data_IF_850641031484
#
_entry.id   IF_850641031484
#
_cell.length_a   1.000
_cell.length_b   1.000
_cell.length_c   1.000
_cell.angle_alpha   90.00
_cell.angle_beta   90.00
_cell.angle_gamma   90.00
#
_symmetry.space_group_name_H-M   'P 1'
#
loop_
_entity.id
_entity.type
_entity.pdbx_description
1 polymer ?
#
# COMPACT_ATOMS: atom_id res chain seq x y z
N UNK A 1 5.56 -56.78 -81.52
CA UNK A 1 6.13 -56.51 -80.03
C UNK A 1 4.77 -55.34 -79.66
N UNK A 2 3.78 -55.83 -79.21
CA UNK A 2 3.30 -54.73 -78.33
C UNK A 2 2.98 -55.02 -77.38
N UNK A 3 3.01 -54.14 -76.13
CA UNK A 3 2.50 -54.15 -74.73
C UNK A 3 3.49 -53.42 -74.07
N UNK A 4 3.14 -51.81 -73.74
CA UNK A 4 3.86 -51.26 -73.02
C UNK A 4 3.05 -49.80 -72.72
N UNK A 5 2.01 -49.26 -73.52
CA UNK A 5 1.31 -48.15 -73.91
C UNK A 5 0.00 -48.03 -72.90
N UNK A 6 -0.22 -48.73 -72.67
CA UNK A 6 -1.79 -48.47 -71.30
C UNK A 6 -1.25 -48.14 -69.49
N UNK A 7 0.12 -48.21 -69.36
CA UNK A 7 0.15 -47.69 -68.11
C UNK A 7 0.29 -46.14 -67.79
N UNK A 8 0.97 -45.40 -69.13
CA UNK A 8 1.55 -44.33 -68.98
C UNK A 8 0.39 -43.00 -69.37
N UNK A 9 -0.45 -43.60 -70.27
CA UNK A 9 -2.05 -42.53 -70.06
C UNK A 9 -2.49 -42.80 -69.01
N UNK A 10 -2.88 -43.57 -68.23
CA UNK A 10 -3.14 -43.71 -66.94
C UNK A 10 -2.52 -42.84 -65.44
N UNK A 11 -0.62 -42.67 -65.88
CA UNK A 11 -0.15 -42.11 -65.51
C UNK A 11 -0.12 -40.42 -65.59
N UNK A 12 0.10 -39.78 -66.96
CA UNK A 12 -0.26 -38.37 -67.16
C UNK A 12 -1.09 -38.13 -66.41
N UNK A 13 -2.16 -38.31 -66.78
CA UNK A 13 -3.78 -37.94 -66.58
C UNK A 13 -4.12 -37.65 -65.06
N UNK A 14 -3.40 -38.88 -64.12
CA UNK A 14 -3.36 -39.05 -62.70
C UNK A 14 -2.85 -37.57 -61.94
N UNK A 15 -1.48 -37.37 -62.97
CA UNK A 15 -0.59 -36.30 -62.43
C UNK A 15 -0.71 -34.96 -62.86
N UNK A 16 -2.03 -34.82 -63.91
CA UNK A 16 -2.54 -33.18 -64.49
C UNK A 16 -3.51 -33.31 -63.21
N UNK A 17 -4.59 -33.95 -62.50
CA UNK A 17 -5.47 -34.21 -61.93
C UNK A 17 -4.94 -33.73 -60.51
N UNK A 18 -3.57 -34.50 -60.01
CA UNK A 18 -2.98 -34.33 -58.50
C UNK A 18 -2.40 -32.64 -58.68
N UNK A 19 -2.20 -31.76 -59.54
CA UNK A 19 -1.51 -30.56 -59.59
C UNK A 19 -2.71 -29.82 -59.46
N UNK A 20 -4.00 -30.07 -60.01
CA UNK A 20 -5.29 -29.16 -59.88
C UNK A 20 -5.87 -29.02 -58.27
N UNK A 21 -5.64 -30.37 -58.12
CA UNK A 21 -6.05 -30.71 -56.40
C UNK A 21 -5.12 -30.03 -55.48
N UNK A 22 -3.82 -29.91 -55.54
CA UNK A 22 -2.57 -29.08 -54.71
C UNK A 22 -3.27 -27.51 -55.42
N UNK A 23 -2.51 -27.34 -55.91
CA UNK A 23 -3.26 -25.70 -56.11
C UNK A 23 -4.88 -25.07 -55.66
N UNK A 24 -5.65 -25.77 -55.83
CA UNK A 24 -7.09 -25.81 -55.28
C UNK A 24 -6.81 -25.77 -53.69
N UNK A 25 -6.36 -26.96 -53.03
CA UNK A 25 -5.86 -26.92 -51.84
C UNK A 25 -4.91 -25.61 -51.41
N UNK A 26 -4.28 -24.59 -52.15
CA UNK A 26 -3.67 -23.68 -51.98
C UNK A 26 -4.38 -22.57 -52.02
N UNK A 27 -5.11 -22.26 -52.55
CA UNK A 27 -5.99 -21.63 -52.93
C UNK A 27 -7.14 -21.28 -51.48
N UNK A 28 -7.58 -22.89 -51.31
CA UNK A 28 -8.72 -23.01 -50.02
C UNK A 28 -7.76 -22.32 -48.54
N UNK A 29 -6.38 -22.57 -48.49
CA UNK A 29 -5.31 -22.48 -47.16
C UNK A 29 -5.41 -20.74 -47.62
N UNK A 30 -5.32 -20.11 -48.59
CA UNK A 30 -4.82 -18.49 -48.60
C UNK A 30 -6.10 -17.93 -48.51
N UNK A 31 -7.04 -18.40 -48.71
CA UNK A 31 -8.67 -17.86 -48.58
C UNK A 31 -8.78 -18.40 -47.14
N UNK A 32 -8.71 -19.38 -46.26
CA UNK A 32 -8.95 -19.20 -44.69
C UNK A 32 -7.98 -18.73 -43.90
N UNK A 33 -6.95 -18.37 -44.00
CA UNK A 33 -6.24 -17.59 -43.53
C UNK A 33 -6.55 -15.94 -43.63
N UNK A 34 -7.05 -15.34 -44.72
CA UNK A 34 -7.53 -14.30 -45.22
C UNK A 34 -8.97 -14.09 -44.35
N UNK A 35 -9.77 -15.20 -44.27
CA UNK A 35 -11.05 -15.14 -43.32
C UNK A 35 -10.49 -15.10 -41.88
N UNK A 36 -9.19 -15.43 -41.63
CA UNK A 36 -8.72 -15.73 -40.22
C UNK A 36 -8.57 -14.76 -39.80
N UNK A 37 -7.62 -13.82 -40.97
CA UNK A 37 -7.49 -12.49 -40.72
C UNK A 37 -8.17 -11.17 -40.28
N UNK A 38 -9.00 -11.97 -41.09
CA UNK A 38 -10.76 -10.86 -41.20
C UNK A 38 -11.48 -11.17 -40.03
N UNK A 39 -11.56 -12.13 -39.28
CA UNK A 39 -12.28 -12.60 -38.28
C UNK A 39 -11.00 -12.21 -36.27
N UNK A 40 -10.23 -12.43 -36.86
CA UNK A 40 -9.56 -12.34 -35.84
C UNK A 40 -9.04 -10.27 -35.53
N UNK A 41 -9.46 -9.46 -36.67
CA UNK A 41 -9.55 -7.98 -36.81
C UNK A 41 -10.65 -7.60 -36.13
N UNK A 42 -11.69 -8.51 -36.86
CA UNK A 42 -13.16 -7.82 -36.23
C UNK A 42 -13.08 -8.39 -34.67
N UNK A 43 -12.69 -9.56 -33.95
CA UNK A 43 -12.67 -9.76 -32.95
C UNK A 43 -11.90 -8.88 -32.04
N UNK A 44 -10.96 -8.85 -32.54
CA UNK A 44 -10.19 -7.89 -32.19
C UNK A 44 -10.91 -5.81 -31.64
N UNK A 45 -11.44 -5.92 -32.46
CA UNK A 45 -12.13 -4.59 -32.59
C UNK A 45 -13.35 -3.98 -31.94
N UNK A 46 -13.95 -5.49 -31.76
CA UNK A 46 -15.06 -5.68 -30.86
C UNK A 46 -14.55 -5.99 -29.32
N UNK A 47 -13.25 -5.74 -29.02
CA UNK A 47 -13.09 -6.22 -27.78
C UNK A 47 -12.63 -4.80 -27.24
N UNK A 48 -11.65 -4.03 -28.29
CA UNK A 48 -11.11 -3.09 -27.54
C UNK A 48 -12.52 -1.98 -27.72
N UNK A 49 -13.55 -2.12 -28.69
CA UNK A 49 -14.90 -1.38 -27.94
C UNK A 49 -15.44 -1.56 -26.97
N UNK A 50 -15.79 -2.88 -26.80
CA UNK A 50 -16.16 -3.34 -25.64
C UNK A 50 -15.26 -2.47 -24.05
N UNK A 51 -14.04 -3.13 -24.55
CA UNK A 51 -12.91 -2.21 -23.37
C UNK A 51 -13.52 -0.97 -23.21
N UNK A 52 -13.52 0.21 -24.52
CA UNK A 52 -14.13 1.61 -24.32
C UNK A 52 -15.37 1.52 -23.62
N UNK A 53 -16.18 0.75 -24.08
CA UNK A 53 -17.68 1.43 -23.26
C UNK A 53 -17.28 0.86 -21.45
N UNK A 54 -16.57 -0.36 -20.99
CA UNK A 54 -16.59 -0.42 -20.02
C UNK A 54 -16.19 0.71 -19.26
N UNK A 55 -15.01 1.38 -19.89
CA UNK A 55 -14.10 2.34 -19.70
C UNK A 55 -15.12 3.39 -19.02
N UNK A 56 -15.75 3.83 -19.98
CA UNK A 56 -16.33 4.68 -20.27
C UNK A 56 -17.64 4.86 -18.84
N UNK A 57 -17.89 3.39 -18.72
CA UNK A 57 -18.81 3.35 -17.84
C UNK A 57 -18.36 3.30 -16.20
N UNK A 58 -17.40 2.91 -16.26
CA UNK A 58 -16.07 2.84 -14.96
C UNK A 58 -16.45 4.49 -14.66
N UNK A 59 -15.67 5.38 -15.67
CA UNK A 59 -15.56 6.66 -15.30
C UNK A 59 -16.19 7.62 -14.84
N UNK A 60 -17.20 7.22 -15.31
CA UNK A 60 -18.60 7.82 -15.28
C UNK A 60 -19.53 7.44 -13.70
N UNK A 61 -18.97 6.47 -13.26
CA UNK A 61 -20.15 5.65 -11.61
C UNK A 61 -18.49 6.22 -10.92
N UNK A 62 -17.19 6.29 -11.47
CA UNK A 62 -16.26 6.86 -10.32
C UNK A 62 -16.56 8.23 -10.15
N UNK A 63 -16.98 9.55 -11.31
CA UNK A 63 -17.34 10.73 -11.00
C UNK A 63 -18.48 10.72 -10.17
N UNK A 64 -19.68 10.16 -10.26
CA UNK A 64 -21.12 10.26 -9.70
C UNK A 64 -20.31 10.06 -8.14
N UNK A 65 -19.47 8.61 -7.70
CA UNK A 65 -19.26 8.60 -6.52
C UNK A 65 -17.96 9.82 -6.25
N UNK A 66 -17.72 10.15 -6.87
CA UNK A 66 -16.78 11.58 -6.28
C UNK A 66 -17.43 12.38 -5.48
N UNK A 67 -18.48 12.66 -6.69
CA UNK A 67 -19.44 13.85 -6.33
C UNK A 67 -19.95 13.65 -5.07
N UNK A 68 -20.65 12.71 -5.16
CA UNK A 68 -21.59 11.59 -3.47
C UNK A 68 -20.31 12.10 -2.92
N UNK A 69 -19.20 11.80 -2.23
CA UNK A 69 -17.85 12.11 -1.57
C UNK A 69 -18.19 13.38 -0.81
N UNK A 70 -18.03 14.14 -2.11
CA UNK A 70 -17.90 15.55 -1.94
C UNK A 70 -18.93 16.63 -0.80
N UNK A 71 -20.41 15.56 -1.12
CA UNK A 71 -21.42 16.27 -0.64
C UNK A 71 -21.24 16.48 0.58
N UNK A 72 -21.79 17.95 1.47
CA UNK A 72 -21.68 18.08 2.67
C UNK A 72 -22.03 17.53 3.79
N UNK A 73 -23.39 16.76 3.37
CA UNK A 73 -23.65 15.70 4.21
C UNK A 73 -23.17 14.23 4.48
N UNK A 74 -22.40 14.22 3.58
CA UNK A 74 -21.36 12.69 3.64
C UNK A 74 -19.91 12.97 4.11
N UNK A 75 -19.44 14.35 3.82
CA UNK A 75 -18.65 14.96 4.56
C UNK A 75 -19.23 15.18 6.23
N UNK A 76 -20.16 15.85 6.77
CA UNK A 76 -20.39 16.06 7.82
C UNK A 76 -20.36 14.85 8.46
N UNK A 77 -21.18 13.84 8.24
CA UNK A 77 -21.99 12.63 8.61
C UNK A 77 -20.45 11.71 8.97
N UNK A 78 -19.32 11.60 7.97
CA UNK A 78 -18.22 10.84 8.26
C UNK A 78 -17.19 11.64 9.20
N UNK A 79 -17.46 13.26 10.04
CA UNK A 79 -16.57 13.69 10.74
C UNK A 79 -17.35 13.61 12.26
N UNK A 80 -18.92 13.32 12.16
CA UNK A 80 -19.21 12.64 13.55
C UNK A 80 -18.91 11.44 13.42
N UNK A 81 -18.69 10.58 13.19
CA UNK A 81 -18.81 9.13 12.80
C UNK A 81 -17.03 9.11 13.86
N UNK A 82 -16.29 9.94 12.74
CA UNK A 82 -14.49 9.27 13.21
C UNK A 82 -14.20 10.44 14.68
N UNK A 83 -15.12 11.41 14.46
CA UNK A 83 -14.96 12.15 16.36
C UNK A 83 -15.49 11.15 17.34
N UNK A 84 -17.07 10.79 16.86
CA UNK A 84 -17.38 10.30 18.09
C UNK A 84 -16.28 8.66 18.56
N UNK A 85 -15.64 7.92 17.66
CA UNK A 85 -14.87 6.82 17.70
C UNK A 85 -13.92 7.10 18.10
N UNK A 86 -13.56 8.52 17.74
CA UNK A 86 -12.05 9.40 18.38
C UNK A 86 -11.92 9.49 19.73
N UNK A 87 -13.47 10.07 20.32
CA UNK A 87 -13.30 10.52 21.57
C UNK A 87 -13.60 9.15 22.43
N UNK A 88 -14.26 8.40 21.50
CA UNK A 88 -14.26 6.97 22.62
C UNK A 88 -13.31 6.07 23.01
N UNK A 89 -12.21 5.99 21.68
CA UNK A 89 -10.89 5.46 21.68
C UNK A 89 -10.04 5.87 22.76
N UNK A 90 -10.04 7.26 22.68
CA UNK A 90 -9.16 8.45 23.73
C UNK A 90 -9.43 8.15 25.06
N UNK A 91 -11.19 7.80 25.43
CA UNK A 91 -11.40 7.72 26.71
C UNK A 91 -11.61 6.02 27.34
N UNK A 92 -11.52 4.98 26.19
CA UNK A 92 -11.72 3.35 26.21
C UNK A 92 -10.23 3.52 26.92
N UNK A 93 -9.02 3.74 25.76
CA UNK A 93 -7.88 3.46 26.24
C UNK A 93 -7.16 3.20 27.43
N UNK A 94 -7.20 4.16 27.97
CA UNK A 94 -6.98 4.40 29.47
C UNK A 94 -7.41 3.50 30.77
N UNK A 95 -8.61 3.64 29.91
CA UNK A 95 -9.52 2.60 30.86
C UNK A 95 -9.06 0.99 30.67
N UNK A 96 -8.84 0.72 29.33
CA UNK A 96 -8.23 -0.88 29.04
C UNK A 96 -7.13 -0.90 29.82
N UNK A 97 -5.85 0.02 29.53
CA UNK A 97 -4.89 -0.20 29.80
C UNK A 97 -5.09 0.00 31.52
N UNK A 98 -5.52 0.53 32.35
CA UNK A 98 -5.62 0.46 34.01
C UNK A 98 -6.56 -0.71 34.35
N UNK A 99 -7.27 -1.40 33.57
CA UNK A 99 -8.19 -2.50 34.53
C UNK A 99 -7.86 -3.43 33.91
N UNK A 100 -7.97 -3.60 32.25
CA UNK A 100 -7.99 -4.66 31.40
C UNK A 100 -6.49 -4.64 30.54
N UNK A 101 -5.26 -4.76 31.30
CA UNK A 101 -4.25 -4.87 30.69
C UNK A 101 -3.71 -5.60 29.63
N UNK A 102 -4.42 -6.91 29.59
CA UNK A 102 -4.04 -7.86 28.65
C UNK A 102 -4.99 -7.57 27.36
N UNK A 103 -5.89 -7.03 27.33
CA UNK A 103 -6.72 -7.36 26.50
C UNK A 103 -6.30 -5.73 25.40
N UNK A 104 -5.47 -4.69 25.61
CA UNK A 104 -4.83 -3.91 25.38
C UNK A 104 -3.91 -4.33 24.03
N UNK A 105 -3.33 -5.43 24.05
CA UNK A 105 -2.53 -5.63 22.75
C UNK A 105 -3.50 -6.14 21.41
N UNK A 106 -4.86 -6.83 21.89
CA UNK A 106 -5.78 -7.25 21.17
C UNK A 106 -6.02 -6.09 20.68
N UNK A 107 -6.73 -5.30 21.04
CA UNK A 107 -7.12 -3.59 20.80
C UNK A 107 -5.87 -3.32 19.72
N UNK A 108 -4.73 -3.25 20.19
CA UNK A 108 -3.85 -2.37 19.49
C UNK A 108 -3.99 -2.71 17.87
N UNK A 109 -3.62 -4.22 18.26
CA UNK A 109 -3.19 -5.01 16.71
C UNK A 109 -4.97 -4.55 15.65
N UNK A 110 -5.90 -5.43 16.03
CA UNK A 110 -7.30 -4.65 15.77
C UNK A 110 -7.66 -3.37 14.71
N UNK A 111 -7.03 -2.25 15.62
CA UNK A 111 -6.38 -1.04 15.27
C UNK A 111 -5.38 -0.85 14.07
N UNK A 112 -4.58 -1.60 14.52
CA UNK A 112 -3.77 -1.34 13.71
C UNK A 112 -3.74 -2.27 12.21
N UNK A 113 -4.27 -2.72 12.14
CA UNK A 113 -4.63 -3.87 10.98
C UNK A 113 -5.90 -2.93 10.53
N UNK A 114 -6.61 -2.44 11.05
CA UNK A 114 -8.08 -1.33 10.38
C UNK A 114 -6.97 -0.38 9.86
N UNK A 115 -6.88 0.41 10.68
CA UNK A 115 -6.38 1.81 10.75
C UNK A 115 -5.13 1.92 9.46
N UNK A 116 -4.45 1.43 9.41
CA UNK A 116 -2.47 1.17 8.62
C UNK A 116 -3.28 0.98 7.56
N UNK A 117 -4.11 -0.21 7.32
CA UNK A 117 -4.46 -0.88 5.85
C UNK A 117 -5.45 0.27 5.34
N UNK A 118 -6.64 1.29 6.07
CA UNK A 118 -7.33 2.11 5.09
C UNK A 118 -6.35 3.08 4.70
N UNK A 119 -5.46 3.36 5.69
CA UNK A 119 -4.60 4.57 5.55
C UNK A 119 -4.06 4.33 4.13
N UNK A 120 -3.43 2.99 3.99
CA UNK A 120 -2.60 2.38 2.60
C UNK A 120 -3.22 2.97 1.83
N UNK A 121 -4.62 2.49 1.73
CA UNK A 121 -5.38 2.55 0.74
C UNK A 121 -5.65 3.90 0.05
N UNK A 122 -5.87 4.75 0.75
CA UNK A 122 -6.19 6.20 0.85
C UNK A 122 -5.11 7.26 0.60
N UNK A 123 -3.97 6.40 1.10
CA UNK A 123 -2.21 6.92 0.58
C UNK A 123 -2.29 6.61 -1.45
N UNK A 124 -2.43 5.10 -1.27
CA UNK A 124 -2.50 4.96 -2.57
C UNK A 124 -3.33 5.49 -3.58
N UNK A 125 -4.43 5.81 -3.27
CA UNK A 125 -5.50 6.38 -4.02
C UNK A 125 -5.00 8.15 -4.42
N UNK A 126 -4.09 8.64 -3.46
CA UNK A 126 -3.43 9.99 -3.33
C UNK A 126 -2.38 10.16 -4.06
N UNK A 127 -1.21 9.17 -4.24
CA UNK A 127 -0.53 8.35 -5.22
C UNK A 127 0.71 9.02 -3.53
N UNK A 128 0.80 9.11 -2.68
CA UNK A 128 1.63 9.08 -1.24
C UNK A 128 1.25 7.79 -0.48
N UNK A 129 1.38 6.75 -0.74
CA UNK A 129 1.44 5.58 -0.79
C UNK A 129 3.14 4.85 -0.22
N UNK A 130 4.24 5.94 -0.22
CA UNK A 130 5.64 5.54 -0.16
C UNK A 130 5.75 6.28 1.69
N UNK A 131 4.55 7.03 2.20
CA UNK A 131 5.01 7.51 3.18
C UNK A 131 4.46 6.42 4.29
N UNK A 132 3.86 5.53 3.96
CA UNK A 132 3.55 4.03 4.69
C UNK A 132 5.01 3.09 5.00
N UNK A 133 6.07 3.75 4.41
CA UNK A 133 7.84 2.70 4.80
C UNK A 133 8.09 4.03 5.79
N UNK A 134 7.51 5.25 6.21
CA UNK A 134 7.94 5.83 7.60
C UNK A 134 8.29 4.86 8.40
N UNK A 135 9.50 5.40 9.84
CA UNK A 135 9.89 4.52 10.46
C UNK A 135 8.95 4.22 11.43
N UNK A 136 8.33 4.54 11.92
CA UNK A 136 6.75 4.78 12.32
C UNK A 136 5.90 3.61 12.23
N UNK A 137 5.58 3.55 11.03
CA UNK A 137 5.34 1.77 10.44
C UNK A 137 5.88 0.41 10.46
N UNK A 138 7.34 0.65 10.69
CA UNK A 138 7.95 0.04 11.11
C UNK A 138 8.43 -0.36 12.29
N UNK A 139 8.13 0.24 13.27
CA UNK A 139 7.76 0.15 14.51
C UNK A 139 6.58 -0.23 14.79
N UNK A 140 5.41 -0.07 14.67
CA UNK A 140 4.19 -0.79 14.61
C UNK A 140 4.75 -2.09 14.60
N UNK A 141 4.78 -2.32 12.93
CA UNK A 141 5.45 -3.76 12.56
C UNK A 141 6.24 -4.94 13.22
N UNK A 142 7.07 -3.95 13.98
CA UNK A 142 8.23 -4.86 14.86
C UNK A 142 7.57 -5.05 16.55
N UNK A 143 6.49 -4.11 16.83
CA UNK A 143 5.92 -4.10 18.05
C UNK A 143 5.07 -5.34 17.89
N UNK A 144 4.05 -5.23 16.59
CA UNK A 144 3.38 -6.65 16.43
C UNK A 144 3.53 -7.69 16.31
N UNK A 145 5.23 -8.18 16.10
CA UNK A 145 6.05 -9.12 15.74
C UNK A 145 6.41 -9.65 16.90
N UNK A 146 6.98 -8.71 18.21
CA UNK A 146 6.94 -8.66 19.41
C UNK A 146 5.59 -9.31 20.32
N UNK A 147 4.83 -8.45 19.74
CA UNK A 147 3.73 -9.14 20.51
C UNK A 147 3.14 -10.63 20.57
N UNK A 148 3.19 -11.24 19.54
CA UNK A 148 2.81 -12.38 18.76
C UNK A 148 3.26 -13.57 18.11
N UNK A 149 4.56 -12.95 18.08
CA UNK A 149 5.48 -14.03 17.46
C UNK A 149 7.18 -14.36 17.73
N UNK A 150 7.59 -13.22 18.58
CA UNK A 150 8.57 -13.03 19.62
C UNK A 150 9.00 -13.23 21.15
N UNK A 151 7.39 -13.18 21.82
CA UNK A 151 7.50 -12.44 23.15
C UNK A 151 8.33 -12.65 23.99
N UNK A 152 9.55 -13.78 23.58
CA UNK A 152 10.42 -14.29 24.69
C UNK A 152 11.62 -13.48 24.35
N UNK A 153 11.49 -12.45 22.76
CA UNK A 153 12.98 -12.16 22.99
C UNK A 153 13.21 -10.77 23.94
N UNK A 154 14.47 -11.03 24.06
CA UNK A 154 14.97 -9.67 25.02
C UNK A 154 15.35 -8.81 23.88
N UNK A 155 15.99 -8.93 23.31
CA UNK A 155 16.43 -8.06 21.90
C UNK A 155 15.47 -7.32 21.36
N UNK A 156 14.33 -7.95 20.92
CA UNK A 156 12.97 -7.59 20.35
C UNK A 156 12.52 -6.54 21.52
N UNK A 157 12.04 -6.83 22.26
CA UNK A 157 11.39 -5.90 23.47
C UNK A 157 12.29 -4.82 23.47
N UNK A 158 13.36 -4.90 23.77
CA UNK A 158 14.55 -3.47 24.11
C UNK A 158 14.09 -2.74 22.69
N UNK A 159 14.47 -3.07 21.48
CA UNK A 159 14.64 -2.40 20.37
C UNK A 159 13.24 -1.55 20.08
N UNK A 160 12.22 -2.36 20.47
CA UNK A 160 10.93 -1.74 20.67
C UNK A 160 10.24 -0.76 21.45
N UNK A 161 11.10 -0.94 22.92
CA UNK A 161 10.37 -0.07 23.90
C UNK A 161 11.44 1.03 23.30
N UNK A 162 12.64 0.93 23.13
CA UNK A 162 13.80 2.53 22.81
C UNK A 162 13.36 2.77 21.58
N UNK A 163 12.79 2.38 20.68
CA UNK A 163 11.95 3.20 19.38
C UNK A 163 10.80 3.71 19.77
N UNK A 164 9.84 3.04 19.86
CA UNK A 164 8.22 3.64 20.16
C UNK A 164 8.66 4.58 21.43
N UNK A 165 8.88 4.22 22.61
CA UNK A 165 9.27 5.81 23.46
C UNK A 165 10.36 6.86 22.94
N UNK A 166 11.32 6.27 21.67
CA UNK A 166 12.27 7.26 21.85
C UNK A 166 11.80 8.37 20.29
N UNK A 167 12.11 8.09 19.46
CA UNK A 167 11.61 8.88 17.97
C UNK A 167 10.60 8.76 17.68
N UNK A 168 9.52 7.71 17.90
CA UNK A 168 8.09 7.27 17.40
C UNK A 168 7.34 8.35 18.56
N UNK A 169 7.68 8.37 19.68
CA UNK A 169 6.61 9.20 20.57
C UNK A 169 7.45 10.48 20.41
N UNK A 170 8.63 10.70 20.51
CA UNK A 170 8.96 12.36 20.14
C UNK A 170 8.75 12.99 19.07
N UNK A 171 8.00 12.13 18.11
CA UNK A 171 7.66 12.34 16.77
C UNK A 171 6.41 13.26 16.53
N UNK A 172 5.83 13.01 18.07
CA UNK A 172 4.21 13.39 18.22
C UNK A 172 4.42 15.22 18.64
N UNK A 173 5.61 15.36 19.20
CA UNK A 173 5.75 16.70 19.61
C UNK A 173 6.41 17.43 18.10
N UNK A 174 7.59 16.83 18.04
CA UNK A 174 8.26 17.38 17.59
C UNK A 174 7.65 18.25 15.83
N UNK A 175 6.99 17.28 14.95
CA UNK A 175 5.74 16.93 13.96
C UNK A 175 4.70 18.00 14.50
N UNK A 176 4.34 18.56 15.72
CA UNK A 176 3.53 19.07 16.39
C UNK A 176 2.23 18.60 15.55
N UNK A 177 1.99 17.00 15.91
CA UNK A 177 0.91 16.08 15.69
C UNK A 177 0.05 15.93 16.51
N UNK A 178 -0.94 17.32 16.28
CA UNK A 178 -2.77 17.34 16.69
C UNK A 178 -3.31 16.08 17.00
N UNK A 179 -4.28 15.99 17.88
CA UNK A 179 -5.38 14.81 17.90
C UNK A 179 -6.75 15.10 17.52
N UNK A 180 -6.88 15.61 16.54
CA UNK A 180 -8.06 16.45 15.30
C UNK A 180 -9.12 14.90 15.17
N UNK A 181 -10.06 14.97 16.12
CA UNK A 181 -11.23 14.15 16.27
C UNK A 181 -11.85 13.94 14.60
N UNK A 182 -12.34 15.02 13.79
CA UNK A 182 -12.60 15.06 12.63
C UNK A 182 -11.66 14.43 11.57
N UNK A 183 -10.49 14.84 11.85
CA UNK A 183 -9.73 14.08 10.65
C UNK A 183 -8.78 12.51 11.42
N UNK A 184 -9.74 11.83 9.86
CA UNK A 184 -9.08 10.25 10.13
C UNK A 184 -7.51 10.02 10.09
N UNK A 185 -7.09 11.05 8.83
CA UNK A 185 -5.65 10.79 8.88
C UNK A 185 -5.07 11.76 10.13
N UNK A 186 -5.14 12.17 10.90
CA UNK A 186 -4.41 12.58 12.20
C UNK A 186 -5.05 11.79 13.12
N UNK A 187 -6.44 11.16 13.23
CA UNK A 187 -6.41 10.11 14.39
C UNK A 187 -5.70 8.68 14.31
N UNK A 188 -5.14 8.63 12.93
CA UNK A 188 -3.97 7.47 12.39
C UNK A 188 -2.81 8.30 12.79
N UNK A 189 -2.74 8.94 12.60
CA UNK A 189 -1.28 9.74 13.02
C UNK A 189 -0.99 9.48 14.53
N UNK A 190 -2.11 10.17 15.32
CA UNK A 190 -2.18 9.63 16.71
C UNK A 190 -1.84 8.31 16.86
N UNK A 191 -2.68 7.01 16.43
CA UNK A 191 -2.53 5.92 16.95
C UNK A 191 -1.19 5.64 16.18
N UNK A 192 -0.49 5.45 15.33
CA UNK A 192 0.97 4.67 14.97
C UNK A 192 2.00 5.57 15.64
N UNK A 193 2.00 6.60 16.85
CA UNK A 193 2.77 6.88 17.18
C UNK A 193 2.97 6.84 18.47
N UNK A 194 1.42 7.07 18.98
CA UNK A 194 1.15 6.73 20.81
C UNK A 194 0.50 5.47 21.28
N UNK A 195 -0.22 4.34 20.31
CA UNK A 195 -0.04 2.92 20.50
C UNK A 195 1.04 2.04 20.86
N UNK A 196 1.82 2.10 20.46
CA UNK A 196 3.24 1.04 20.72
C UNK A 196 3.46 1.54 21.80
N UNK A 197 4.13 2.89 21.89
CA UNK A 197 4.56 2.95 23.65
C UNK A 197 3.86 2.86 24.37
N UNK A 198 2.20 2.87 24.14
CA UNK A 198 1.29 2.74 25.11
C UNK A 198 1.16 1.68 25.74
N UNK A 199 1.33 0.42 24.82
CA UNK A 199 0.98 -0.89 24.86
C UNK A 199 2.09 -1.43 25.28
N UNK A 200 3.45 -1.33 25.03
CA UNK A 200 4.45 -1.70 26.09
C UNK A 200 4.64 -1.23 27.08
N UNK A 201 4.10 0.44 27.37
CA UNK A 201 4.17 0.51 29.03
C UNK A 201 3.33 -0.03 29.68
N UNK A 202 2.15 -0.50 29.18
CA UNK A 202 0.93 -1.22 30.09
C UNK A 202 1.42 -2.98 30.24
N UNK A 203 2.22 -3.56 29.41
CA UNK A 203 2.40 -4.54 29.45
C UNK A 203 3.78 -5.00 30.49
N UNK A 204 4.68 -4.11 30.77
CA UNK A 204 5.71 -3.99 31.32
C UNK A 204 4.98 -3.74 32.99
N UNK A 205 4.15 -2.57 32.90
CA UNK A 205 3.84 -2.12 34.39
C UNK A 205 2.97 -2.22 34.38
N UNK A 206 1.77 -2.52 34.14
CA UNK A 206 0.28 -2.70 34.30
C UNK A 206 -0.40 -4.11 34.05
N UNK A 207 0.25 -4.77 33.54
CA UNK A 207 -0.11 -6.59 33.44
C UNK A 207 0.51 -7.15 35.11
N UNK A 208 -0.57 -8.03 34.99
CA UNK A 208 0.17 -8.58 36.54
C UNK A 208 1.50 -9.80 35.94
N UNK A 209 2.69 -10.05 37.03
CA UNK A 209 3.37 -10.66 36.69
C UNK A 209 2.76 -11.68 36.21
N UNK A 210 2.24 -12.84 36.95
CA UNK A 210 1.79 -13.96 36.41
C UNK A 210 1.76 -13.88 34.55
N UNK A 211 1.12 -13.58 33.93
CA UNK A 211 0.67 -13.02 32.88
C UNK A 211 1.90 -12.71 32.39
N UNK A 212 2.50 -11.35 32.67
CA UNK A 212 4.07 -11.55 32.02
C UNK A 212 4.53 -12.44 31.82
N UNK A 213 4.62 -13.36 32.79
CA UNK A 213 5.87 -14.62 32.39
C UNK A 213 5.15 -15.61 31.83
N UNK A 214 3.92 -15.92 31.32
CA UNK A 214 2.69 -16.91 30.60
C UNK A 214 3.18 -16.21 29.04
N UNK A 215 3.08 -14.75 28.78
CA UNK A 215 2.66 -14.81 27.90
C UNK A 215 3.75 -13.39 27.20
N UNK A 216 4.82 -12.77 27.60
CA UNK A 216 5.52 -11.65 27.74
C UNK A 216 6.64 -12.09 28.37
N UNK A 217 7.09 -13.50 28.57
CA UNK A 217 8.52 -13.57 29.32
C UNK A 217 9.66 -12.99 29.54
N UNK A 218 10.06 -12.16 28.16
CA UNK A 218 10.74 -11.38 27.96
C UNK A 218 10.56 -10.25 28.79
N UNK A 219 9.57 -9.52 29.17
CA UNK A 219 9.99 -8.51 30.32
C UNK A 219 10.15 -8.84 31.76
N UNK A 220 10.02 -9.49 31.91
CA UNK A 220 10.11 -10.34 33.53
C UNK A 220 11.83 -10.59 33.44
N UNK A 221 12.45 -11.45 32.18
CA UNK A 221 13.58 -11.99 32.55
C UNK A 221 14.49 -10.60 32.08
N UNK A 222 14.03 -9.71 31.69
CA UNK A 222 14.49 -8.72 31.47
C UNK A 222 15.11 -7.77 32.97
N UNK A 223 14.18 -7.79 33.82
CA UNK A 223 14.03 -7.05 35.16
C UNK A 223 13.82 -5.70 35.15
N UNK A 224 14.10 -5.15 36.16
CA UNK A 224 13.84 -3.53 36.60
C UNK A 224 14.50 -2.66 35.41
N UNK A 225 15.22 -2.82 34.87
CA UNK A 225 16.11 -2.21 34.33
C UNK A 225 16.61 -2.78 32.94
N UNK A 226 16.15 -2.04 31.73
CA UNK A 226 16.92 -2.14 30.34
C UNK A 226 18.23 -2.06 30.14
N UNK A 227 19.18 -3.12 29.64
CA UNK A 227 20.68 -3.10 29.53
C UNK A 227 21.03 -2.23 28.42
N UNK A 228 21.35 -0.82 29.12
CA UNK A 228 21.26 0.50 27.95
C UNK A 228 22.23 0.36 26.95
N UNK A 229 23.33 -0.28 27.38
CA UNK A 229 24.59 -0.15 25.88
C UNK A 229 23.81 -1.47 25.43
N UNK A 230 23.52 -2.25 25.01
CA UNK A 230 22.74 -3.34 24.23
C UNK A 230 21.92 -2.73 23.46
N UNK A 231 20.58 -2.79 24.96
CA UNK A 231 19.81 -1.53 24.29
C UNK A 231 20.03 -0.80 22.79
N UNK A 232 21.01 0.03 22.83
CA UNK A 232 21.07 1.27 22.05
C UNK A 232 21.90 0.66 20.70
N UNK A 233 22.53 -0.05 21.27
CA UNK A 233 23.66 -1.12 19.93
C UNK A 233 22.57 -1.98 19.22
N UNK A 234 21.18 -2.33 19.55
CA UNK A 234 20.45 -3.25 18.55
C UNK A 234 19.56 -2.45 17.90
N UNK A 235 19.17 -1.30 19.04
CA UNK A 235 18.33 -0.25 18.36
C UNK A 235 18.67 0.67 17.42
N UNK A 236 19.84 0.87 16.92
CA UNK A 236 21.03 1.37 16.12
C UNK A 236 21.09 0.59 15.10
N UNK A 237 21.15 -0.93 15.07
CA UNK A 237 21.33 -2.34 13.70
C UNK A 237 20.09 -2.10 13.74
N UNK A 238 18.79 -1.84 14.03
CA UNK A 238 17.38 -2.05 13.73
C UNK A 238 16.89 -0.69 13.04
N UNK A 239 17.51 0.41 13.62
CA UNK A 239 17.47 1.63 12.80
C UNK A 239 17.74 1.99 11.30
N UNK A 240 19.26 1.15 11.42
CA UNK A 240 20.09 1.02 10.04
C UNK A 240 19.49 0.16 9.05
N UNK A 241 19.06 -1.23 9.28
CA UNK A 241 18.02 -1.92 8.73
C UNK A 241 16.85 -0.92 8.47
N UNK A 242 15.99 -0.50 8.51
CA UNK A 242 15.12 0.13 8.07
C UNK A 242 15.82 1.15 7.08
N UNK A 243 16.47 1.95 7.60
CA UNK A 243 16.99 3.36 6.74
C UNK A 243 17.44 2.62 5.45
N UNK A 244 18.40 1.34 5.54
CA UNK A 244 18.60 0.41 4.20
C UNK A 244 17.55 0.24 3.28
N UNK A 245 16.32 -0.70 3.90
CA UNK A 245 14.99 -1.09 3.23
C UNK A 245 14.66 0.01 2.68
N UNK A 246 14.70 1.40 3.39
CA UNK A 246 14.23 2.66 3.07
C UNK A 246 14.65 3.42 1.66
N UNK A 247 16.21 3.33 2.05
CA UNK A 247 16.99 4.21 0.69
C UNK A 247 17.14 3.19 -0.30
N UNK A 248 16.67 1.77 -0.22
CA UNK A 248 16.90 0.58 -1.48
C UNK A 248 15.44 0.46 -1.72
N UNK A 249 14.65 1.01 -1.84
CA UNK A 249 13.30 0.76 -2.00
C UNK A 249 12.38 1.73 -2.83
N UNK A 250 12.75 3.15 -2.32
CA UNK A 250 12.50 4.06 -1.92
C UNK A 250 13.38 4.61 -3.38
N UNK A 251 14.39 5.48 -2.76
CA UNK A 251 15.46 6.34 -3.18
C UNK A 251 16.15 6.01 -4.11
N UNK A 252 16.54 4.67 -4.29
CA UNK A 252 17.50 3.93 -5.46
C UNK A 252 16.25 3.52 -6.76
N UNK A 253 15.27 2.52 -5.95
CA UNK A 253 14.62 1.81 -7.21
C UNK A 253 13.09 2.50 -7.45
N UNK A 254 12.89 3.59 -7.26
CA UNK A 254 11.43 4.52 -7.47
C UNK A 254 12.43 6.07 -7.74
N UNK A 255 13.57 6.42 -7.69
CA UNK A 255 14.19 8.17 -8.43
C UNK A 255 13.09 8.06 -9.38
N UNK A 256 13.50 7.51 -10.35
CA UNK A 256 12.88 8.83 -11.97
C UNK A 256 11.40 8.67 -11.54
N UNK A 257 10.44 7.86 -10.78
CA UNK A 257 8.71 8.37 -10.54
C UNK A 257 9.01 9.22 -9.59
N UNK A 258 10.01 9.55 -8.32
CA UNK A 258 10.13 10.69 -7.67
C UNK A 258 10.48 11.95 -8.12
N UNK A 259 11.24 12.02 -9.38
CA UNK A 259 12.04 12.84 -10.07
C UNK A 259 10.98 13.44 -10.68
N UNK A 260 10.20 12.60 -11.81
CA UNK A 260 9.53 13.04 -12.67
C UNK A 260 7.99 13.59 -12.42
N UNK A 261 7.77 12.96 -10.73
CA UNK A 261 5.91 13.44 -10.58
C UNK A 261 6.17 14.81 -9.38
N UNK A 262 6.91 15.89 -9.63
CA UNK A 262 7.33 17.04 -8.86
C UNK A 262 7.12 17.07 -7.35
N UNK A 263 7.65 15.69 -6.85
CA UNK A 263 7.54 14.83 -5.15
C UNK A 263 8.52 16.56 -4.44
N UNK A 264 7.65 16.77 -3.42
CA UNK A 264 8.53 18.18 -2.74
C UNK A 264 8.08 17.23 -1.30
N UNK A 265 9.58 17.72 -0.68
CA UNK A 265 9.37 17.27 1.08
C UNK A 265 9.00 18.52 1.59
N UNK A 266 7.38 18.41 2.28
CA UNK A 266 6.62 19.24 2.98
C UNK A 266 6.60 18.89 4.00
N UNK A 267 7.10 19.72 5.49
CA UNK A 267 7.13 19.28 6.27
C UNK A 267 7.67 17.62 7.21
N UNK A 268 8.43 17.30 6.03
CA UNK A 268 9.62 15.95 6.45
C UNK A 268 8.81 14.75 6.20
N UNK A 269 7.61 14.90 5.04
CA UNK A 269 6.94 13.63 4.33
C UNK A 269 6.96 14.11 3.03
N UNK A 270 7.03 13.06 2.28
CA UNK A 270 7.25 13.20 0.66
C UNK A 270 5.93 13.42 0.19
N UNK A 271 5.44 14.69 0.15
CA UNK A 271 4.22 14.88 -0.44
C UNK A 271 4.54 15.26 -2.09
N UNK A 272 3.81 14.46 -3.24
CA UNK A 272 3.29 15.22 -4.56
C UNK A 272 2.90 16.69 -4.72
N UNK A 273 4.22 17.19 -5.18
CA UNK A 273 4.12 19.03 -5.42
C UNK A 273 2.25 18.83 -6.32
N UNK A 274 1.82 19.80 -5.04
CA UNK A 274 0.38 20.23 -6.62
C UNK A 274 0.77 20.49 -7.61
N UNK A 275 -0.21 20.21 -8.46
CA UNK A 275 0.09 20.53 -9.89
C UNK A 275 0.04 22.15 -10.20
N UNK A 276 0.73 22.68 -10.16
CA UNK A 276 0.75 24.39 -10.11
C UNK A 276 -0.24 24.14 -11.49
N UNK A 277 -1.15 25.19 -11.03
CA UNK A 277 -2.16 25.88 -11.76
C UNK A 277 -1.31 26.55 -13.01
N UNK A 278 -1.50 26.33 -14.53
CA UNK A 278 -0.52 26.84 -15.29
C UNK A 278 -0.36 28.33 -14.97
N UNK A 279 -0.37 29.00 -14.39
CA UNK A 279 0.03 30.22 -13.88
C UNK A 279 0.45 30.80 -14.90
N UNK A 280 0.85 30.08 -16.53
CA UNK A 280 1.76 31.68 -17.15
C UNK A 280 0.39 31.57 -18.12
N UNK A 281 -0.98 30.70 -17.69
CA UNK A 281 -2.29 30.98 -18.46
C UNK A 281 -3.48 32.33 -17.39
N UNK A 282 -2.87 33.00 -16.63
CA UNK A 282 -3.85 34.02 -15.92
C UNK A 282 -3.03 35.30 -15.93
N UNK A 283 -3.62 35.89 -16.78
CA UNK A 283 -3.21 37.48 -16.77
C UNK A 283 -1.83 38.29 -16.72
N UNK A 284 -1.39 38.58 -18.02
CA UNK A 284 -0.36 39.39 -17.99
C UNK A 284 -0.25 41.07 -17.71
N UNK A 285 -1.26 41.51 -16.66
CA UNK A 285 -1.07 42.25 -16.16
C UNK A 285 -0.81 41.96 -14.56
N UNK A 286 0.50 42.33 -14.18
CA UNK A 286 0.82 43.05 -12.94
C UNK A 286 2.14 42.95 -12.96
N UNK A 287 2.91 44.11 -13.81
CA UNK A 287 4.57 44.31 -13.74
C UNK A 287 4.60 45.26 -12.91
N UNK A 288 6.04 45.12 -12.52
CA UNK A 288 7.04 45.48 -11.68
C UNK A 288 6.22 46.41 -10.53
N UNK A 289 7.14 46.06 -9.40
CA UNK A 289 8.36 47.13 -8.17
C UNK A 289 8.45 46.10 -7.37
N UNK A 290 9.98 46.65 -7.38
CA UNK A 290 11.06 46.61 -5.81
C UNK A 290 11.10 45.53 -4.76
#
# INVERSE_FOLDING_TARGET
>A
MMENNNFIEQEEDNNDELDIYDFLEVIAIEERKEYSRQRWQRTKEEVEEQKRLLRSQLEKHIHLLSENLKKPNFIRTRDKITFTIGVANTCFSPLIAAKWPQILPIVYTVQAFFLITLRFFIYKSKHWHYSVFDLCYFVNLLTLIYLWILPSSKILLAVCYSLAHGPVALAIVLWRNSLVFHSFDKVTSIFIHLYPPLTLFTLRWLLPVDLQLKYYPAIVNTGSNLPIGTSIFYTIIFYLVWQILYYTFIVHGRRQKVFESKYIIYNGTLQIAPIKPDLDRANPRLGVSS
#
